data_IF_899106255578
#
_entry.id   IF_899106255578
#
_cell.length_a   1.000
_cell.length_b   1.000
_cell.length_c   1.000
_cell.angle_alpha   90.00
_cell.angle_beta   90.00
_cell.angle_gamma   90.00
#
_symmetry.space_group_name_H-M   'P 1'
#
loop_
_entity.id
_entity.type
_entity.pdbx_description
1 polymer ?
#
# COMPACT_ATOMS: atom_id res chain seq x y z
N UNK A 1 2.07 1.23 -16.85
CA UNK A 1 1.20 1.30 -17.10
C UNK A 1 0.46 1.21 -15.71
N UNK A 2 1.26 2.20 -15.04
CA UNK A 2 0.66 2.85 -13.79
C UNK A 2 0.91 4.05 -13.42
N UNK A 3 0.42 5.01 -14.20
CA UNK A 3 0.54 6.79 -14.54
C UNK A 3 -0.59 7.07 -14.21
N UNK A 4 -0.71 6.88 -12.66
CA UNK A 4 -1.77 8.05 -12.04
C UNK A 4 -0.76 7.91 -10.41
N UNK A 5 -0.89 9.08 -10.77
CA UNK A 5 -0.60 10.81 -10.19
C UNK A 5 -1.77 10.65 -8.66
N UNK A 6 -2.49 9.61 -8.40
CA UNK A 6 -3.79 9.95 -7.62
C UNK A 6 -2.99 10.05 -6.04
N UNK A 7 -3.34 10.72 -5.82
CA UNK A 7 -2.82 11.19 -4.30
C UNK A 7 -3.74 10.20 -3.33
N UNK A 8 -2.91 10.17 -2.24
CA UNK A 8 -2.89 9.03 -1.06
C UNK A 8 -4.39 9.43 -0.44
N UNK A 9 -4.58 10.53 -0.67
CA UNK A 9 -6.01 11.32 0.56
C UNK A 9 -7.09 10.93 -0.52
N UNK A 10 -7.05 10.82 -1.65
CA UNK A 10 -8.13 10.18 -2.95
C UNK A 10 -7.76 8.53 -2.91
N UNK A 11 -7.20 8.27 -3.13
CA UNK A 11 -6.92 6.62 -3.08
C UNK A 11 -7.87 6.34 -1.40
N UNK A 12 -7.48 6.81 -0.22
CA UNK A 12 -8.19 6.59 0.94
C UNK A 12 -9.80 6.96 0.75
N UNK A 13 -10.20 7.93 0.24
CA UNK A 13 -11.27 8.11 0.31
C UNK A 13 -12.17 7.07 -1.11
N UNK A 14 -11.82 6.92 -2.42
CA UNK A 14 -12.26 6.01 -2.78
C UNK A 14 -12.45 4.44 -2.43
N UNK A 15 -11.13 3.82 -1.88
CA UNK A 15 -11.31 2.72 -1.05
C UNK A 15 -12.25 2.73 -0.33
N UNK A 16 -12.67 3.75 0.62
CA UNK A 16 -13.15 4.16 1.70
C UNK A 16 -12.06 3.76 2.93
N UNK A 17 -11.35 3.98 2.79
CA UNK A 17 -10.93 3.83 4.42
C UNK A 17 -10.38 4.94 4.85
N UNK A 18 -9.68 5.06 6.10
CA UNK A 18 -8.65 5.78 6.56
C UNK A 18 -7.91 6.28 6.37
N UNK A 19 -7.53 7.44 5.61
CA UNK A 19 -6.36 8.31 5.05
C UNK A 19 -4.95 8.16 5.85
N UNK A 20 -5.24 7.60 7.78
CA UNK A 20 -3.59 7.34 8.18
C UNK A 20 -3.39 5.91 7.25
N UNK A 21 -4.30 5.07 7.46
CA UNK A 21 -4.20 3.77 7.30
C UNK A 21 -3.61 3.53 6.01
N UNK A 22 -4.21 4.47 5.01
CA UNK A 22 -3.38 4.50 3.42
C UNK A 22 -1.93 4.68 3.22
N UNK A 23 -1.75 5.81 4.42
CA UNK A 23 -0.19 7.00 4.12
C UNK A 23 0.20 5.95 5.00
N UNK A 24 0.09 4.94 6.29
CA UNK A 24 0.78 4.26 7.24
C UNK A 24 1.41 2.89 5.54
N UNK A 25 0.36 2.36 5.22
CA UNK A 25 0.37 1.31 4.03
C UNK A 25 1.53 1.77 2.67
N UNK A 26 1.57 3.18 2.34
CA UNK A 26 2.24 4.18 1.73
C UNK A 26 3.49 4.22 2.29
N UNK A 27 3.83 4.60 3.59
CA UNK A 27 5.16 5.23 4.00
C UNK A 27 5.74 4.05 4.73
N UNK A 28 5.26 2.98 5.39
CA UNK A 28 5.97 2.15 6.14
C UNK A 28 5.96 1.43 5.48
N UNK A 29 7.31 0.79 5.63
CA UNK A 29 8.00 -0.77 4.95
C UNK A 29 7.27 -1.77 5.90
N UNK A 30 6.50 -1.47 7.03
CA UNK A 30 5.84 -2.56 7.93
C UNK A 30 4.66 -2.30 7.74
N UNK A 31 4.60 -4.13 7.50
CA UNK A 31 2.99 -4.48 7.04
C UNK A 31 1.93 -4.42 8.83
N UNK A 32 0.83 -3.72 8.22
CA UNK A 32 -0.05 -3.57 9.50
C UNK A 32 0.08 -4.92 10.68
N UNK A 33 -0.02 -4.88 11.52
CA UNK A 33 -0.40 -6.87 12.28
C UNK A 33 -1.62 -7.22 11.94
N UNK A 34 -2.34 -6.88 11.33
CA UNK A 34 -3.62 -6.79 10.45
C UNK A 34 -4.12 -6.63 9.57
N UNK A 35 -3.82 -7.09 8.28
CA UNK A 35 -4.19 -6.31 7.11
C UNK A 35 -5.64 -7.01 6.20
N UNK A 36 -6.98 -6.85 6.38
CA UNK A 36 -8.36 -7.05 5.97
C UNK A 36 -7.89 -7.37 4.35
N UNK A 37 -8.75 -8.58 3.93
CA UNK A 37 -8.83 -9.00 2.46
C UNK A 37 -9.62 -8.24 1.75
N UNK A 38 -10.43 -7.57 2.47
CA UNK A 38 -11.55 -6.19 1.79
C UNK A 38 -10.64 -5.04 1.98
N UNK A 39 -9.78 -4.92 2.57
CA UNK A 39 -9.06 -3.81 2.61
C UNK A 39 -8.03 -3.54 1.14
N UNK A 40 -7.08 -5.00 1.05
CA UNK A 40 -6.64 -5.23 0.33
C UNK A 40 -7.19 -5.27 -1.20
N UNK A 41 -8.36 -5.71 -1.49
CA UNK A 41 -9.31 -5.74 -2.14
C UNK A 41 -10.34 -4.53 -2.76
N UNK A 42 -10.01 -3.52 -2.07
CA UNK A 42 -10.40 -2.07 -2.16
C UNK A 42 -9.33 -1.27 -2.73
N UNK A 43 -8.14 -1.53 -2.16
CA UNK A 43 -6.91 -1.25 -3.08
C UNK A 43 -7.22 -1.15 -4.28
N UNK A 44 -6.60 -2.71 -4.26
CA UNK A 44 -6.31 -3.09 -5.79
C UNK A 44 -7.95 -2.44 -7.32
N UNK A 45 -8.83 -2.74 -6.53
CA UNK A 45 -9.91 -1.96 -7.52
C UNK A 45 -9.66 -1.00 -7.36
N UNK A 46 -9.46 0.26 -6.52
CA UNK A 46 -9.02 1.76 -6.79
C UNK A 46 -7.93 2.06 -7.82
N UNK A 47 -6.61 1.27 -7.72
CA UNK A 47 -5.33 1.47 -8.12
C UNK A 47 -5.41 0.79 -9.38
N UNK A 48 -6.44 0.00 -9.81
CA UNK A 48 -6.61 -0.97 -11.21
C UNK A 48 -4.84 -1.78 -11.24
N UNK A 49 -4.76 -2.56 -9.74
CA UNK A 49 -3.42 -3.54 -9.76
C UNK A 49 -4.12 -4.87 -9.23
N UNK A 50 -2.71 -6.10 -9.12
CA UNK A 50 -3.04 -7.01 -8.82
C UNK A 50 -2.88 -7.04 -7.07
N UNK A 51 -3.06 -7.93 -6.42
CA UNK A 51 -2.34 -8.02 -5.02
C UNK A 51 -0.77 -8.10 -4.81
N UNK A 52 -0.49 -8.79 -5.57
CA UNK A 52 1.05 -9.40 -5.99
C UNK A 52 1.92 -7.68 -6.28
N UNK A 53 1.10 -7.23 -6.81
CA UNK A 53 1.59 -5.22 -7.30
C UNK A 53 1.97 -4.64 -6.00
N UNK A 54 1.07 -4.81 -5.37
CA UNK A 54 1.55 -3.98 -3.69
C UNK A 54 2.14 -5.16 -2.56
N UNK A 55 1.97 -6.22 -2.81
CA UNK A 55 2.62 -6.95 -1.44
C UNK A 55 3.75 -8.02 -2.19
N UNK A 56 5.10 -7.71 -1.39
CA UNK A 56 6.38 -8.12 -1.90
C UNK A 56 6.90 -8.64 -0.11
N UNK A 57 7.10 -10.27 -0.08
CA UNK A 57 8.01 -10.69 0.96
C UNK A 57 9.45 -10.21 1.28
N UNK A 58 9.53 -9.13 2.34
CA UNK A 58 10.92 -8.88 2.10
C UNK A 58 11.53 -9.69 3.61
N UNK A 59 12.85 -10.82 3.54
CA UNK A 59 13.15 -11.05 4.55
C UNK A 59 14.04 -10.17 5.33
N UNK A 60 14.18 -10.52 6.80
CA UNK A 60 14.43 -9.28 7.91
C UNK A 60 15.59 -9.02 7.39
N UNK A 61 16.91 -9.80 6.41
CA UNK A 61 18.64 -9.46 6.22
C UNK A 61 18.22 -8.14 5.03
N UNK A 62 16.90 -7.70 4.09
CA UNK A 62 17.22 -7.13 3.45
C UNK A 62 16.68 -5.10 3.96
N UNK A 63 15.67 -5.38 5.35
CA UNK A 63 15.35 -3.83 5.53
C UNK A 63 16.21 -3.19 5.79
N UNK A 64 17.82 -3.21 5.85
CA UNK A 64 18.49 -2.34 6.28
C UNK A 64 19.20 -1.17 5.14
N UNK A 65 18.60 -1.55 4.10
CA UNK A 65 19.66 -1.39 2.66
C UNK A 65 19.10 -0.10 1.93
N UNK A 66 17.67 0.00 2.26
CA UNK A 66 16.73 1.12 1.51
C UNK A 66 16.05 2.60 2.02
N UNK A 67 17.63 2.79 2.82
CA UNK A 67 17.44 4.50 2.99
C UNK A 67 18.54 5.26 2.55
N UNK A 68 18.62 4.86 1.03
CA UNK A 68 19.23 6.21 0.53
C UNK A 68 18.67 6.25 -1.24
N UNK A 69 17.80 7.18 -1.19
CA UNK A 69 18.28 8.18 -2.97
C UNK A 69 17.14 9.10 -2.75
#
# INVERSE_FOLDING_TARGET
>A
MADREMDYREVARRAGLHHVTVNKLKNSYEMPPRLDRTTLEKLCMVLNCQPSDLLRYVPSEETSSNKAS
#
